data_IF_820287544713
#
_entry.id   IF_820287544713
#
_cell.length_a   1.000
_cell.length_b   1.000
_cell.length_c   1.000
_cell.angle_alpha   90.00
_cell.angle_beta   90.00
_cell.angle_gamma   90.00
#
_symmetry.space_group_name_H-M   'P 1'
#
loop_
_entity.id
_entity.type
_entity.pdbx_description
1 polymer ?
#
# COMPACT_ATOMS: atom_id res chain seq x y z
N UNK A 1 6.37 -38.87 -8.56
CA UNK A 1 6.88 -37.26 -8.95
C UNK A 1 5.65 -36.65 -8.06
N UNK A 2 6.47 -36.07 -7.12
CA UNK A 2 6.24 -35.82 -5.58
C UNK A 2 5.26 -35.02 -5.27
N UNK A 3 4.11 -35.29 -4.33
CA UNK A 3 3.48 -34.10 -3.59
C UNK A 3 3.44 -32.74 -3.18
N UNK A 4 5.00 -33.22 -2.69
CA UNK A 4 5.96 -31.92 -2.56
C UNK A 4 6.02 -30.34 -3.21
N UNK A 5 5.85 -31.25 -4.66
CA UNK A 5 6.19 -29.98 -5.62
C UNK A 5 4.76 -28.85 -5.87
N UNK A 6 3.83 -29.65 -5.33
CA UNK A 6 1.90 -29.19 -4.84
C UNK A 6 1.99 -28.03 -4.11
N UNK A 7 2.53 -28.66 -2.39
CA UNK A 7 2.55 -28.09 -1.98
C UNK A 7 3.42 -26.67 -1.82
N UNK A 8 4.48 -26.94 -2.48
CA UNK A 8 5.89 -25.96 -2.71
C UNK A 8 4.70 -24.76 -3.87
N UNK A 9 3.63 -24.72 -4.16
CA UNK A 9 2.74 -24.10 -5.25
C UNK A 9 1.67 -23.84 -4.64
N UNK A 10 1.45 -23.98 -3.11
CA UNK A 10 -0.03 -23.33 -2.76
C UNK A 10 0.83 -22.65 -1.55
N UNK A 11 2.26 -22.48 -1.79
CA UNK A 11 2.84 -21.56 -0.99
C UNK A 11 3.23 -20.53 -1.83
N UNK A 12 2.38 -20.12 -2.82
CA UNK A 12 2.75 -18.50 -3.57
C UNK A 12 2.39 -17.51 -1.91
N UNK A 13 3.46 -17.12 -1.40
CA UNK A 13 3.34 -16.48 0.09
C UNK A 13 2.26 -15.43 -0.26
N UNK A 14 1.03 -15.90 -0.01
CA UNK A 14 0.05 -14.50 -0.07
C UNK A 14 0.70 -13.46 0.38
N UNK A 15 1.27 -12.24 -0.16
CA UNK A 15 2.07 -10.75 0.57
C UNK A 15 1.53 -10.77 1.45
N UNK A 16 1.84 -10.69 2.75
CA UNK A 16 1.54 -9.98 4.07
C UNK A 16 1.04 -9.25 4.28
N UNK A 17 -0.50 -8.87 4.54
CA UNK A 17 -0.85 -7.49 4.59
C UNK A 17 -0.42 -6.97 6.02
N UNK A 18 0.12 -7.62 6.21
CA UNK A 18 0.45 -7.25 7.93
C UNK A 18 1.31 -5.91 7.92
N UNK A 19 1.12 -4.93 8.98
CA UNK A 19 1.79 -3.31 8.67
C UNK A 19 1.09 -2.60 7.47
N UNK A 20 0.58 -3.19 6.95
CA UNK A 20 0.36 -2.19 5.47
C UNK A 20 -0.81 -0.87 6.01
N UNK A 21 -1.02 0.41 5.54
CA UNK A 21 -1.65 1.42 5.57
C UNK A 21 -2.64 0.70 4.42
N UNK A 22 -4.31 1.31 4.61
CA UNK A 22 -5.18 0.85 3.65
C UNK A 22 -6.12 1.85 3.91
N UNK A 23 -7.11 2.37 3.13
CA UNK A 23 -8.27 3.20 3.02
C UNK A 23 -9.52 3.04 2.88
N UNK A 24 -10.71 2.42 3.96
CA UNK A 24 -11.67 2.20 3.90
C UNK A 24 -12.85 3.25 3.17
N UNK A 25 -13.83 2.87 2.71
CA UNK A 25 -14.29 2.95 1.02
C UNK A 25 -15.02 4.75 2.21
N UNK A 26 -15.04 4.85 3.16
CA UNK A 26 -15.55 5.96 3.81
C UNK A 26 -14.72 6.91 4.25
N UNK A 27 -13.48 6.91 3.40
CA UNK A 27 -12.26 7.61 3.42
C UNK A 27 -11.32 7.73 4.62
N UNK A 28 -11.52 6.92 5.58
CA UNK A 28 -10.77 6.60 7.33
C UNK A 28 -9.42 5.87 6.78
N UNK A 29 -8.83 6.10 7.25
CA UNK A 29 -6.94 5.45 6.92
C UNK A 29 -6.86 4.50 8.31
N UNK A 30 -6.48 3.27 8.16
CA UNK A 30 -6.28 1.84 8.89
C UNK A 30 -5.00 1.14 8.67
N UNK A 31 -4.27 1.34 9.58
CA UNK A 31 -3.71 0.18 9.75
C UNK A 31 -3.71 -1.18 10.07
N UNK A 32 -3.20 -2.15 8.82
CA UNK A 32 -3.16 -3.62 9.36
C UNK A 32 -2.67 -4.12 9.95
N UNK A 33 -3.29 -5.00 11.22
CA UNK A 33 -2.93 -5.54 12.13
C UNK A 33 -2.68 -6.85 12.23
N UNK A 34 -3.64 -7.65 11.51
CA UNK A 34 -4.12 -8.92 11.24
C UNK A 34 -5.00 -9.07 10.26
N UNK A 35 -4.71 -10.07 9.39
CA UNK A 35 -5.35 -10.80 8.20
C UNK A 35 -5.48 -12.01 7.87
N UNK A 36 -6.57 -12.83 8.46
CA UNK A 36 -6.77 -14.43 7.95
C UNK A 36 -7.41 -13.99 6.89
N UNK A 37 -7.01 -15.38 5.94
CA UNK A 37 -7.35 -15.95 4.85
C UNK A 37 -8.62 -16.73 5.33
N UNK A 38 -9.90 -16.44 5.49
CA UNK A 38 -10.98 -17.61 5.79
C UNK A 38 -12.35 -17.02 4.55
N UNK A 39 -13.46 -17.65 4.90
CA UNK A 39 -14.50 -17.71 3.75
C UNK A 39 -15.09 -16.12 4.02
N UNK A 40 -14.60 -15.52 4.89
CA UNK A 40 -15.20 -14.00 5.20
C UNK A 40 -14.40 -13.04 4.84
N UNK A 41 -13.34 -13.50 4.23
CA UNK A 41 -11.72 -12.46 4.33
C UNK A 41 -11.74 -11.11 4.80
N UNK A 42 -11.74 -11.54 6.34
CA UNK A 42 -11.60 -10.35 7.16
C UNK A 42 -10.27 -10.15 7.84
N UNK A 43 -10.47 -8.58 7.82
CA UNK A 43 -9.21 -7.57 8.23
C UNK A 43 -9.32 -7.34 9.50
N UNK A 44 -8.42 -7.46 10.48
CA UNK A 44 -7.91 -6.38 11.63
C UNK A 44 -7.12 -5.43 11.35
N UNK A 45 -7.97 -4.48 12.00
CA UNK A 45 -6.96 -2.86 11.54
C UNK A 45 -7.24 -2.10 12.97
N UNK A 46 -6.48 -0.82 12.78
CA UNK A 46 -6.55 0.00 13.84
C UNK A 46 -6.64 1.44 13.71
N UNK A 47 -7.36 2.26 13.68
CA UNK A 47 -7.33 3.39 13.48
C UNK A 47 -6.59 4.52 13.97
N UNK A 48 -5.72 5.89 13.69
CA UNK A 48 -4.81 6.25 14.59
C UNK A 48 -5.64 7.60 15.08
N UNK A 49 -6.79 8.06 14.59
CA UNK A 49 -7.58 9.03 14.55
C UNK A 49 -8.38 8.75 15.68
N UNK A 50 -8.68 7.55 16.42
CA UNK A 50 -9.48 7.38 17.38
C UNK A 50 -8.54 7.74 18.80
N UNK A 51 -8.55 8.85 19.05
CA UNK A 51 -7.82 9.14 20.14
C UNK A 51 -8.19 10.04 20.68
N UNK A 52 -9.49 9.72 21.52
CA UNK A 52 -10.16 9.99 22.60
C UNK A 52 -9.50 9.25 24.39
N UNK A 53 -9.99 8.49 23.77
CA UNK A 53 -9.45 6.68 24.75
C UNK A 53 -8.34 7.09 24.43
N UNK A 54 -7.77 6.43 25.50
CA UNK A 54 -5.73 5.85 25.67
C UNK A 54 -6.26 4.40 24.69
N UNK A 55 -6.91 3.98 23.85
CA UNK A 55 -7.48 2.73 23.74
C UNK A 55 -7.43 2.92 22.32
N UNK A 56 -6.24 1.94 21.47
CA UNK A 56 -6.19 1.81 20.21
C UNK A 56 -7.79 0.80 19.73
N UNK A 57 -8.79 1.41 19.34
CA UNK A 57 -9.73 0.49 18.84
C UNK A 57 -10.01 -0.23 17.92
N UNK A 58 -9.37 -1.76 17.96
CA UNK A 58 -9.50 -3.01 16.95
C UNK A 58 -10.75 -2.87 16.01
N UNK A 59 -10.73 -2.64 14.68
CA UNK A 59 -12.19 -3.30 14.11
C UNK A 59 -11.51 -4.43 13.15
N UNK A 60 -12.78 -4.51 12.64
CA UNK A 60 -12.96 -5.76 11.87
C UNK A 60 -13.61 -5.49 10.62
N UNK A 61 -13.03 -5.68 9.57
CA UNK A 61 -13.53 -5.27 7.83
C UNK A 61 -13.35 -6.25 6.77
N UNK A 62 -14.17 -5.73 6.44
CA UNK A 62 -14.28 -6.72 4.68
C UNK A 62 -13.10 -6.72 4.12
N UNK A 63 -12.15 -7.26 2.91
CA UNK A 63 -11.07 -6.93 2.71
C UNK A 63 -11.62 -6.02 1.25
N UNK A 64 -12.69 -6.63 0.64
CA UNK A 64 -13.39 -5.49 -0.41
C UNK A 64 -13.77 -4.17 -0.16
N UNK A 65 -13.91 -4.12 1.16
CA UNK A 65 -14.33 -2.68 1.77
C UNK A 65 -13.01 -1.86 2.19
N UNK A 66 -11.91 -2.27 1.65
CA UNK A 66 -10.73 -1.35 1.88
C UNK A 66 -9.54 -1.78 0.43
N UNK A 67 -8.98 -0.27 0.21
CA UNK A 67 -7.92 -0.55 -0.76
C UNK A 67 -6.67 -0.34 -0.36
N UNK A 68 -6.05 -0.79 -0.02
CA UNK A 68 -4.39 -1.28 0.56
C UNK A 68 -3.49 -0.31 -0.28
N UNK A 69 -2.61 0.20 0.00
CA UNK A 69 -2.05 1.40 -0.14
C UNK A 69 -0.69 0.61 -1.18
N UNK A 70 -0.36 0.49 -2.58
CA UNK A 70 0.43 -0.01 -3.53
C UNK A 70 1.64 -0.12 -2.71
N UNK A 71 2.39 -0.87 -2.91
CA UNK A 71 3.74 -1.51 -2.81
C UNK A 71 4.80 -0.99 -3.81
N UNK A 72 4.38 -1.09 -5.16
CA UNK A 72 5.10 -0.40 -6.00
C UNK A 72 4.39 0.09 -6.84
N UNK A 73 4.89 1.02 -7.51
CA UNK A 73 4.22 1.85 -8.65
C UNK A 73 5.22 1.38 -9.90
N UNK A 74 4.72 1.08 -11.16
CA UNK A 74 5.03 0.25 -12.42
C UNK A 74 4.50 0.82 -13.56
N UNK A 75 2.93 1.65 -13.62
CA UNK A 75 2.46 2.05 -14.58
C UNK A 75 2.65 3.58 -14.51
N UNK A 76 2.25 4.24 -15.71
CA UNK A 76 1.87 5.83 -15.65
C UNK A 76 0.80 6.15 -14.94
N UNK A 77 -0.21 5.58 -15.11
CA UNK A 77 -1.45 5.54 -14.08
C UNK A 77 -1.44 5.56 -12.42
N UNK A 78 -0.05 4.47 -12.24
CA UNK A 78 -0.05 4.28 -10.83
C UNK A 78 0.56 5.77 -10.22
N UNK A 79 1.30 6.22 -10.84
CA UNK A 79 2.77 7.02 -10.59
C UNK A 79 1.83 8.67 -11.08
N UNK A 80 0.65 8.82 -11.90
CA UNK A 80 -0.33 9.71 -12.01
C UNK A 80 -1.53 9.81 -10.36
N UNK A 81 -2.01 8.65 -10.25
CA UNK A 81 -2.76 8.27 -9.33
C UNK A 81 -1.77 8.44 -7.70
N UNK A 82 -0.79 8.58 -7.68
CA UNK A 82 -0.50 8.66 -6.59
C UNK A 82 -0.66 9.86 -5.33
N UNK A 83 -1.72 9.99 -4.40
CA UNK A 83 -1.67 11.57 -3.71
C UNK A 83 -0.43 12.31 -3.96
N UNK A 84 -0.76 13.25 -3.77
CA UNK A 84 0.31 14.30 -2.72
C UNK A 84 1.10 13.89 -1.70
N UNK A 85 2.13 14.04 -1.47
CA UNK A 85 2.98 13.48 -0.04
C UNK A 85 3.53 11.82 -0.15
N UNK A 86 3.24 11.27 -1.34
CA UNK A 86 4.28 9.52 -1.58
C UNK A 86 4.81 9.81 -1.62
N UNK A 87 6.16 9.10 -1.20
CA UNK A 87 7.70 8.85 -1.34
C UNK A 87 7.79 7.47 -1.92
N UNK A 88 8.93 7.43 -2.95
CA UNK A 88 9.40 6.24 -3.60
C UNK A 88 10.64 6.10 -3.69
N UNK A 89 11.15 4.70 -3.31
CA UNK A 89 12.38 4.92 -3.94
C UNK A 89 12.78 3.56 -5.33
N UNK A 90 13.72 4.50 -5.78
CA UNK A 90 14.00 3.75 -7.22
C UNK A 90 15.06 2.48 -7.25
N UNK A 91 14.87 2.13 -8.60
CA UNK A 91 15.97 0.82 -8.31
C UNK A 91 17.18 1.27 -8.19
N UNK A 92 18.12 2.36 -8.69
CA UNK A 92 19.26 2.96 -8.47
C UNK A 92 18.87 3.60 -7.25
N UNK A 93 18.27 3.28 -6.43
CA UNK A 93 18.33 3.91 -5.15
C UNK A 93 17.88 5.25 -4.99
N UNK A 94 17.76 5.97 -5.69
CA UNK A 94 17.04 7.59 -6.12
C UNK A 94 15.98 7.63 -4.95
N UNK A 95 15.52 8.80 -4.59
CA UNK A 95 14.09 8.81 -3.88
C UNK A 95 13.32 9.79 -4.63
N UNK A 96 12.19 10.02 -4.71
CA UNK A 96 11.59 10.90 -4.80
C UNK A 96 9.85 11.38 -4.07
N UNK A 97 9.50 12.34 -3.80
CA UNK A 97 8.50 12.30 -3.59
C UNK A 97 7.24 13.29 -4.46
N UNK A 98 5.99 12.94 -4.50
CA UNK A 98 5.58 13.89 -5.08
C UNK A 98 4.21 14.82 -4.73
N UNK A 99 5.62 15.87 -4.26
CA UNK A 99 5.35 17.06 -3.72
C UNK A 99 4.02 17.71 -4.56
N UNK A 100 3.71 17.79 -5.87
CA UNK A 100 2.85 18.86 -6.30
C UNK A 100 2.06 17.74 -7.21
N UNK A 101 0.48 18.41 -7.54
CA UNK A 101 0.21 17.54 -9.01
C UNK A 101 1.24 17.29 -10.09
N UNK A 102 1.23 16.09 -10.28
CA UNK A 102 1.62 15.37 -11.73
C UNK A 102 3.48 15.60 -11.99
N UNK A 103 3.83 15.91 -10.81
CA UNK A 103 5.43 16.45 -10.69
C UNK A 103 5.96 15.92 -9.54
N UNK A 104 7.22 15.29 -9.37
CA UNK A 104 7.49 14.47 -8.34
C UNK A 104 9.05 15.18 -8.30
N UNK A 105 9.72 15.91 -6.97
CA UNK A 105 10.71 16.27 -6.34
C UNK A 105 10.93 17.68 -7.50
N UNK A 106 9.39 18.42 -7.52
CA UNK A 106 9.22 19.15 -8.85
C UNK A 106 9.67 19.46 -10.34
N UNK A 107 10.46 18.06 -10.73
CA UNK A 107 11.29 18.24 -11.76
C UNK A 107 10.57 17.00 -12.65
N UNK A 108 10.06 15.63 -12.17
CA UNK A 108 9.86 14.77 -12.70
C UNK A 108 8.51 14.83 -13.23
N UNK A 109 7.89 15.04 -14.53
CA UNK A 109 6.41 14.60 -14.52
C UNK A 109 6.12 12.96 -14.43
N UNK A 110 4.93 12.77 -14.21
CA UNK A 110 4.33 11.23 -14.02
C UNK A 110 5.03 10.23 -14.83
N UNK A 111 5.25 10.67 -16.46
CA UNK A 111 5.60 10.17 -17.46
C UNK A 111 6.96 9.71 -17.42
N UNK A 112 7.83 10.74 -16.86
CA UNK A 112 9.67 10.33 -17.03
C UNK A 112 9.87 9.98 -15.65
N UNK A 113 8.44 9.73 -14.43
CA UNK A 113 8.98 8.79 -13.04
C UNK A 113 8.56 7.47 -13.92
N UNK A 114 7.36 7.08 -14.52
CA UNK A 114 7.52 5.82 -15.21
C UNK A 114 8.27 5.23 -15.95
N UNK A 115 9.14 6.28 -17.07
CA UNK A 115 9.75 5.68 -18.27
C UNK A 115 11.11 5.60 -17.54
N UNK A 116 11.86 6.24 -16.45
CA UNK A 116 13.22 6.04 -16.38
C UNK A 116 13.39 5.64 -14.70
N UNK A 117 11.92 5.29 -14.04
CA UNK A 117 12.53 4.93 -12.64
C UNK A 117 11.05 3.52 -12.67
N UNK A 118 10.45 3.15 -12.75
CA UNK A 118 9.52 2.33 -12.92
C UNK A 118 10.16 0.69 -12.76
N UNK A 119 10.41 -0.09 -12.15
CA UNK A 119 9.54 -0.56 -11.18
C UNK A 119 9.59 0.96 -9.88
N UNK A 120 9.20 0.80 -9.17
CA UNK A 120 9.34 2.08 -7.68
C UNK A 120 9.00 1.93 -6.70
N UNK A 121 9.92 1.47 -5.51
CA UNK A 121 9.21 0.88 -4.52
C UNK A 121 8.50 1.74 -3.52
N UNK A 122 6.97 2.27 -2.93
CA UNK A 122 6.48 2.58 -2.23
C UNK A 122 7.20 3.10 -0.97
N UNK A 123 7.49 3.84 -0.38
CA UNK A 123 8.02 4.20 0.79
C UNK A 123 6.97 4.78 1.90
N UNK A 124 5.96 5.75 1.29
CA UNK A 124 4.73 6.12 2.09
C UNK A 124 3.58 6.27 1.10
N UNK A 125 2.49 6.16 1.29
CA UNK A 125 1.67 6.46 0.50
C UNK A 125 1.02 7.87 0.83
N UNK A 126 0.68 8.74 0.42
CA UNK A 126 0.48 10.01 0.50
C UNK A 126 1.26 10.76 2.22
N UNK A 127 0.57 11.71 2.37
CA UNK A 127 1.20 12.07 3.74
C UNK A 127 0.84 10.83 4.76
N UNK A 128 0.83 9.69 4.78
CA UNK A 128 0.14 9.03 5.42
C UNK A 128 -0.40 9.53 7.09
N UNK A 129 -1.70 10.25 6.78
CA UNK A 129 -3.01 10.64 7.13
C UNK A 129 -3.95 9.35 6.83
#
# INVERSE_FOLDING_TARGET
MSRLTDLKKQEQEQESLFGRWANALTGQRFLIIEHTWDEDDLIAVVSPTHTKSRETEKFVVARDQITVDPVTLTTIEEFKSAPIGTIIECTNGDAFAKDKEGLWNDEFNDKNMNNYYAPARVIRWGNGQ
#
